data_IF_686809242370
#
_entry.id   IF_686809242370
#
_cell.length_a   1.000
_cell.length_b   1.000
_cell.length_c   1.000
_cell.angle_alpha   90.00
_cell.angle_beta   90.00
_cell.angle_gamma   90.00
#
_symmetry.space_group_name_H-M   'P 1'
#
loop_
_entity.id
_entity.type
_entity.pdbx_description
1 polymer ?
#
# COMPACT_ATOMS: atom_id res chain seq x y z
N UNK A 1 2.76 -7.97 44.57
CA UNK A 1 2.22 -8.43 43.05
C UNK A 1 3.03 -9.06 42.05
N UNK A 2 3.71 -10.22 42.49
CA UNK A 2 4.81 -11.29 41.46
C UNK A 2 4.03 -10.69 40.00
N UNK A 3 4.40 -9.96 39.15
CA UNK A 3 4.20 -9.49 37.96
C UNK A 3 5.19 -10.81 36.73
N UNK A 4 4.78 -11.87 36.12
CA UNK A 4 5.35 -12.39 35.67
C UNK A 4 5.82 -11.54 34.09
N UNK A 5 7.08 -10.94 34.07
CA UNK A 5 7.16 -10.35 32.67
C UNK A 5 7.51 -10.59 31.61
N UNK A 6 6.84 -10.02 30.18
CA UNK A 6 6.32 -10.20 29.24
C UNK A 6 7.53 -10.38 28.51
N UNK A 7 7.93 -11.58 27.44
CA UNK A 7 8.90 -11.57 26.24
C UNK A 7 8.74 -9.78 25.69
N UNK A 8 8.35 -8.81 25.66
CA UNK A 8 8.88 -7.76 25.21
C UNK A 8 9.41 -6.47 25.82
N UNK A 9 9.12 -6.99 27.62
CA UNK A 9 10.01 -6.21 28.22
C UNK A 9 11.55 -6.85 28.65
N UNK A 10 11.74 -8.05 27.92
CA UNK A 10 13.20 -9.05 28.17
C UNK A 10 13.96 -8.76 26.89
N UNK A 11 13.11 -9.31 25.57
CA UNK A 11 14.21 -9.08 24.25
C UNK A 11 12.91 -9.33 23.02
N UNK A 12 13.34 -8.81 21.78
CA UNK A 12 12.69 -9.03 20.63
C UNK A 12 13.41 -8.60 19.83
N UNK A 13 13.20 -9.94 18.65
CA UNK A 13 13.81 -9.62 17.34
C UNK A 13 13.64 -9.03 16.03
N UNK A 14 13.87 -7.46 16.62
CA UNK A 14 14.18 -6.19 15.97
C UNK A 14 14.49 -6.05 14.63
N UNK A 15 15.84 -6.77 14.64
CA UNK A 15 16.57 -6.87 13.27
C UNK A 15 15.61 -7.50 12.29
N UNK A 16 14.79 -8.50 12.59
CA UNK A 16 14.15 -9.55 11.61
C UNK A 16 12.75 -8.69 11.02
N UNK A 17 12.60 -8.59 12.30
CA UNK A 17 10.86 -7.60 12.55
C UNK A 17 11.33 -6.15 11.24
N UNK A 18 12.36 -5.65 11.37
CA UNK A 18 12.99 -4.87 10.87
C UNK A 18 12.63 -4.62 9.37
N UNK A 19 13.13 -5.51 9.17
CA UNK A 19 13.27 -6.47 7.83
C UNK A 19 12.24 -6.38 6.89
N UNK A 20 11.62 -7.20 7.53
CA UNK A 20 9.98 -7.62 6.88
C UNK A 20 9.50 -6.57 6.83
N UNK A 21 9.27 -5.45 8.16
CA UNK A 21 8.53 -3.90 8.06
C UNK A 21 8.57 -3.55 6.85
N UNK A 22 10.26 -3.23 6.27
CA UNK A 22 10.79 -2.58 5.45
C UNK A 22 10.27 -2.77 4.18
N UNK A 23 9.61 -4.21 3.93
CA UNK A 23 8.87 -4.95 2.58
C UNK A 23 7.48 -4.08 2.10
N UNK A 24 6.59 -4.05 3.73
CA UNK A 24 5.54 -3.14 3.76
C UNK A 24 5.53 -1.73 3.36
N UNK A 25 6.19 -0.86 3.70
CA UNK A 25 6.36 0.30 3.52
C UNK A 25 7.10 0.54 1.97
N UNK A 26 6.76 -0.15 0.86
CA UNK A 26 6.64 -0.65 -0.61
C UNK A 26 5.05 0.21 -0.84
N UNK A 27 4.86 1.17 -1.64
CA UNK A 27 3.18 1.35 -1.98
C UNK A 27 2.70 1.07 -3.23
N UNK A 28 1.55 0.92 -2.75
CA UNK A 28 0.43 0.21 -3.85
C UNK A 28 -0.80 1.55 -3.82
N UNK A 29 -1.44 1.52 -4.65
CA UNK A 29 -2.63 2.80 -5.04
C UNK A 29 -3.22 3.30 -3.82
N UNK A 30 -4.21 1.82 -3.31
CA UNK A 30 -5.27 2.04 -2.29
C UNK A 30 -4.13 2.50 -0.95
N UNK A 31 -3.08 2.31 -1.07
CA UNK A 31 -2.20 2.90 0.31
C UNK A 31 -2.02 4.37 0.50
N UNK A 32 -2.27 5.08 -0.73
CA UNK A 32 -2.06 6.17 -1.24
C UNK A 32 -2.91 7.30 -1.14
N UNK A 33 -4.56 6.71 -1.25
CA UNK A 33 -6.28 7.51 -0.89
C UNK A 33 -5.37 8.32 0.40
N UNK A 34 -5.08 7.72 1.30
CA UNK A 34 -5.62 8.65 2.78
C UNK A 34 -3.43 8.41 3.47
N UNK A 35 -3.34 9.54 4.09
CA UNK A 35 -1.95 10.14 4.38
C UNK A 35 -2.45 9.32 6.39
N UNK A 36 -2.12 8.21 6.02
CA UNK A 36 -1.71 7.91 7.71
C UNK A 36 -0.35 8.09 8.37
N UNK A 37 -0.84 9.15 9.14
CA UNK A 37 -0.28 9.27 9.81
C UNK A 37 1.11 9.01 10.96
N UNK A 38 0.76 7.79 11.10
CA UNK A 38 1.43 6.25 11.84
C UNK A 38 1.11 5.40 10.97
N UNK A 39 1.95 4.71 9.87
CA UNK A 39 1.60 3.44 8.75
C UNK A 39 2.51 2.15 10.09
N UNK A 40 1.60 1.58 10.67
CA UNK A 40 1.90 0.65 11.71
C UNK A 40 2.03 -0.73 10.74
N UNK A 41 3.70 -0.78 10.67
CA UNK A 41 3.82 -2.10 9.34
C UNK A 41 2.94 -3.79 10.21
N UNK A 42 2.19 -4.19 9.34
CA UNK A 42 1.57 -5.80 10.19
C UNK A 42 2.76 -6.48 10.88
N UNK A 43 3.95 -6.88 10.36
CA UNK A 43 4.79 -7.67 10.38
C UNK A 43 5.17 -6.91 12.45
N UNK A 44 5.60 -5.80 12.25
CA UNK A 44 5.95 -4.91 13.58
C UNK A 44 4.84 -5.26 14.62
N UNK A 45 3.31 -4.95 14.07
CA UNK A 45 2.19 -5.41 14.85
C UNK A 45 1.88 -6.59 15.46
N UNK A 46 2.18 -7.36 14.89
CA UNK A 46 2.32 -9.46 15.14
C UNK A 46 3.38 -9.53 15.96
N UNK A 47 4.46 -8.82 15.95
CA UNK A 47 5.69 -9.52 16.70
C UNK A 47 5.80 -8.92 18.36
N UNK A 48 5.19 -7.62 17.93
CA UNK A 48 4.99 -6.59 19.89
C UNK A 48 3.89 -7.65 19.73
N UNK A 49 2.97 -7.85 19.47
CA UNK A 49 1.56 -8.87 19.83
C UNK A 49 1.71 -9.90 20.79
N UNK A 50 1.99 -10.62 20.04
CA UNK A 50 2.95 -12.15 20.61
C UNK A 50 3.89 -11.72 21.85
N UNK A 51 4.57 -10.90 21.75
CA UNK A 51 5.66 -10.96 22.67
C UNK A 51 5.17 -9.73 23.82
N UNK A 52 4.18 -8.86 24.13
CA UNK A 52 3.16 -8.35 25.07
C UNK A 52 2.37 -9.54 25.16
N UNK A 53 1.62 -10.34 24.98
CA UNK A 53 0.54 -11.17 25.26
C UNK A 53 1.56 -12.48 26.18
N UNK A 54 2.60 -12.85 25.58
CA UNK A 54 3.33 -14.23 26.13
C UNK A 54 4.16 -13.28 27.26
N UNK A 55 4.09 -14.34 28.80
CA UNK A 55 5.02 -14.52 29.88
C UNK A 55 6.32 -14.76 29.20
N UNK A 56 7.52 -13.97 29.77
CA UNK A 56 8.94 -14.52 29.57
C UNK A 56 9.29 -15.73 30.40
N UNK A 57 9.40 -16.81 29.32
CA UNK A 57 9.47 -18.26 30.39
C UNK A 57 11.00 -17.80 30.90
N UNK A 58 11.68 -17.43 31.02
CA UNK A 58 12.95 -17.18 31.91
C UNK A 58 12.58 -16.29 33.02
N UNK A 59 11.33 -15.55 33.30
CA UNK A 59 11.44 -15.08 34.48
C UNK A 59 10.84 -15.83 35.57
N UNK A 60 11.37 -15.67 36.88
CA UNK A 60 11.05 -16.44 38.15
C UNK A 60 9.28 -16.64 38.30
N UNK A 61 8.64 -15.80 38.34
CA UNK A 61 7.58 -15.62 38.13
C UNK A 61 6.48 -16.05 36.83
N UNK A 62 7.13 -16.71 36.18
CA UNK A 62 6.16 -17.50 35.00
C UNK A 62 6.11 -18.70 35.41
N UNK A 63 4.13 -18.63 35.23
CA UNK A 63 3.22 -19.67 35.28
C UNK A 63 3.83 -21.24 34.94
N UNK A 64 4.08 -22.34 35.86
CA UNK A 64 4.40 -23.33 35.36
C UNK A 64 3.66 -24.45 34.18
N UNK A 65 2.36 -23.61 34.66
CA UNK A 65 1.42 -24.17 32.94
C UNK A 65 1.63 -23.50 31.54
N UNK A 66 2.44 -22.26 31.87
CA UNK A 66 2.75 -22.33 30.89
C UNK A 66 4.04 -22.68 30.36
N UNK A 67 4.80 -23.03 31.03
CA UNK A 67 6.13 -24.00 30.66
C UNK A 67 5.75 -25.13 30.01
N UNK A 68 4.67 -25.61 30.45
CA UNK A 68 4.06 -26.94 30.12
C UNK A 68 3.38 -26.80 28.26
N UNK A 69 2.87 -25.76 28.24
CA UNK A 69 2.12 -25.42 27.28
C UNK A 69 3.46 -25.16 26.10
N UNK A 70 4.79 -24.24 25.95
CA UNK A 70 5.18 -23.84 25.38
C UNK A 70 6.16 -25.36 24.79
N UNK A 71 6.50 -25.65 25.46
CA UNK A 71 7.46 -27.60 25.53
C UNK A 71 6.27 -27.95 24.30
N UNK A 72 4.88 -28.76 24.68
CA UNK A 72 4.32 -29.20 23.49
C UNK A 72 3.88 -28.22 22.55
N UNK A 73 3.19 -27.16 22.78
CA UNK A 73 3.46 -26.28 21.39
C UNK A 73 4.58 -26.58 20.32
N UNK A 74 5.67 -25.88 20.69
CA UNK A 74 6.85 -25.40 20.25
C UNK A 74 7.40 -26.79 19.29
N UNK A 75 7.15 -27.98 20.40
CA UNK A 75 7.72 -29.48 19.90
C UNK A 75 6.70 -29.96 18.72
N UNK A 76 5.57 -29.76 18.13
CA UNK A 76 4.48 -29.71 17.28
C UNK A 76 5.01 -29.32 16.53
N UNK A 77 5.13 -27.84 16.65
CA UNK A 77 5.39 -26.93 15.40
C UNK A 77 6.92 -27.27 14.97
N UNK A 78 7.59 -27.86 15.44
CA UNK A 78 8.90 -28.16 15.11
C UNK A 78 8.82 -29.14 14.28
N UNK A 79 7.84 -30.27 14.81
CA UNK A 79 8.02 -31.04 13.98
C UNK A 79 7.15 -31.52 12.79
N UNK A 80 6.16 -30.11 12.87
CA UNK A 80 5.59 -30.07 11.73
C UNK A 80 6.47 -29.33 10.22
N UNK A 81 7.63 -28.02 10.90
CA UNK A 81 8.53 -27.39 10.03
C UNK A 81 9.83 -28.74 9.93
N UNK A 82 9.80 -29.28 10.27
CA UNK A 82 10.95 -31.11 9.59
C UNK A 82 10.17 -31.54 8.43
N UNK A 83 8.51 -31.30 8.40
CA UNK A 83 8.09 -32.75 7.50
C UNK A 83 7.44 -31.97 6.60
N UNK A 84 7.17 -30.50 6.48
CA UNK A 84 6.58 -29.87 5.27
C UNK A 84 7.56 -28.65 4.65
N UNK A 85 8.20 -29.32 3.93
CA UNK A 85 8.79 -28.16 2.89
C UNK A 85 8.81 -26.55 2.37
N UNK A 86 7.51 -26.48 2.54
CA UNK A 86 6.76 -25.04 2.31
C UNK A 86 7.25 -24.57 3.66
N UNK A 87 6.60 -25.21 4.67
CA UNK A 87 6.98 -24.53 6.30
C UNK A 87 8.02 -24.77 6.62
N UNK A 88 9.38 -25.44 6.32
CA UNK A 88 10.89 -25.43 6.03
C UNK A 88 11.43 -23.97 5.42
N UNK A 89 10.52 -23.59 4.17
CA UNK A 89 11.39 -23.07 3.49
C UNK A 89 10.95 -21.20 4.49
N UNK A 90 9.91 -21.28 4.73
CA UNK A 90 9.05 -20.47 5.33
C UNK A 90 10.15 -19.65 6.87
N UNK A 91 10.42 -20.92 7.52
CA UNK A 91 11.35 -21.08 8.58
C UNK A 91 12.78 -21.26 8.53
N UNK A 92 13.33 -20.70 7.15
CA UNK A 92 14.26 -21.12 6.81
C UNK A 92 15.89 -20.40 7.47
N UNK A 93 15.22 -19.28 7.82
CA UNK A 93 16.48 -18.42 8.84
C UNK A 93 17.10 -19.22 10.49
N UNK A 94 15.70 -20.07 10.85
CA UNK A 94 16.09 -20.69 11.91
C UNK A 94 16.00 -22.14 11.85
N UNK A 95 16.29 -22.74 10.68
CA UNK A 95 16.06 -23.95 10.73
C UNK A 95 16.61 -24.97 11.13
N UNK A 96 17.75 -24.89 11.73
CA UNK A 96 18.64 -25.33 12.31
C UNK A 96 18.28 -25.22 13.66
N UNK A 97 17.66 -24.21 14.41
CA UNK A 97 17.13 -24.24 15.53
C UNK A 97 16.08 -24.72 15.57
N UNK A 98 14.89 -25.03 14.84
CA UNK A 98 14.17 -25.64 14.80
C UNK A 98 14.10 -27.37 14.59
N UNK A 99 15.08 -27.64 14.23
CA UNK A 99 15.50 -28.71 14.46
C UNK A 99 16.15 -29.31 15.56
N UNK A 100 16.93 -28.72 16.44
CA UNK A 100 17.12 -28.84 17.76
C UNK A 100 16.08 -28.86 18.72
N UNK A 101 14.65 -28.41 18.36
CA UNK A 101 13.81 -28.20 19.16
C UNK A 101 12.61 -29.71 19.55
N UNK A 102 12.87 -30.72 20.22
CA UNK A 102 12.27 -32.08 20.70
C UNK A 102 12.11 -31.97 22.22
N UNK A 103 11.37 -32.90 22.58
CA UNK A 103 10.82 -33.32 24.02
C UNK A 103 11.78 -32.81 25.03
N UNK A 104 13.22 -33.56 24.39
CA UNK A 104 14.25 -33.83 25.09
C UNK A 104 15.34 -32.68 25.39
N UNK A 105 15.18 -31.27 24.65
CA UNK A 105 15.79 -30.51 24.26
C UNK A 105 14.66 -29.26 24.74
N UNK A 106 13.48 -29.08 24.89
CA UNK A 106 12.89 -28.39 25.39
C UNK A 106 11.60 -29.44 26.54
N UNK A 107 12.03 -29.29 28.15
CA UNK A 107 11.23 -29.95 28.77
C UNK A 107 10.60 -28.67 29.57
N UNK A 108 9.25 -29.02 29.94
CA UNK A 108 8.17 -27.95 30.63
C UNK A 108 8.84 -27.61 32.07
N UNK A 109 9.87 -27.10 31.90
CA UNK A 109 10.90 -26.96 33.64
C UNK A 109 11.45 -25.68 33.54
N UNK A 110 11.54 -24.89 34.62
CA UNK A 110 11.78 -23.82 34.56
C UNK A 110 13.68 -23.34 33.95
N UNK A 111 14.22 -24.85 34.68
CA UNK A 111 15.71 -24.51 34.04
C UNK A 111 15.96 -24.31 32.10
N UNK A 112 14.90 -24.92 31.83
CA UNK A 112 14.65 -24.49 30.30
C UNK A 112 13.65 -23.18 29.79
N UNK A 113 13.81 -22.13 30.69
CA UNK A 113 13.50 -20.82 30.37
C UNK A 113 13.76 -20.60 29.52
N UNK A 114 15.30 -20.32 29.49
CA UNK A 114 16.31 -19.35 28.32
C UNK A 114 16.33 -20.45 27.15
N UNK A 115 16.06 -21.71 27.29
CA UNK A 115 15.67 -22.51 25.46
C UNK A 115 14.18 -21.87 25.03
N UNK A 116 13.10 -21.64 25.71
CA UNK A 116 12.11 -21.63 25.52
C UNK A 116 11.88 -20.03 25.36
N UNK A 117 12.74 -19.11 25.51
CA UNK A 117 12.78 -17.46 25.33
C UNK A 117 13.11 -17.48 24.16
N UNK A 118 14.14 -18.18 23.72
CA UNK A 118 14.87 -18.40 22.55
C UNK A 118 13.90 -18.79 21.33
N UNK A 119 13.78 -20.10 21.66
CA UNK A 119 12.57 -20.88 21.02
C UNK A 119 10.56 -19.86 20.20
N UNK A 120 10.57 -19.25 21.40
CA UNK A 120 9.24 -17.88 21.53
C UNK A 120 10.15 -16.77 20.25
N UNK A 121 11.37 -16.70 20.70
CA UNK A 121 11.69 -15.27 19.92
C UNK A 121 11.98 -15.51 18.21
N UNK A 122 12.86 -17.05 18.25
CA UNK A 122 12.75 -17.39 16.95
C UNK A 122 11.18 -17.76 16.38
N UNK A 123 10.24 -17.90 16.64
CA UNK A 123 9.35 -18.08 16.84
C UNK A 123 8.45 -16.78 16.24
N UNK A 124 8.42 -15.98 16.92
CA UNK A 124 8.03 -14.34 16.59
C UNK A 124 8.69 -13.77 15.26
N UNK A 125 10.21 -14.14 15.40
CA UNK A 125 11.09 -13.92 14.01
C UNK A 125 10.34 -14.27 12.46
N UNK A 126 10.04 -15.63 12.50
CA UNK A 126 9.49 -16.19 10.91
C UNK A 126 8.01 -15.79 11.32
N UNK A 127 7.32 -15.42 12.14
CA UNK A 127 6.04 -15.26 12.11
C UNK A 127 5.98 -14.04 11.62
N UNK A 128 6.84 -12.82 12.05
CA UNK A 128 7.07 -11.30 11.61
C UNK A 128 6.44 -11.46 10.22
N UNK A 129 7.32 -12.53 9.05
CA UNK A 129 7.07 -12.53 8.06
C UNK A 129 6.20 -12.23 7.15
N UNK A 130 5.67 -11.55 6.28
CA UNK A 130 4.58 -11.37 5.16
C UNK A 130 3.64 -12.64 4.98
N UNK A 131 4.94 -13.49 4.48
CA UNK A 131 4.39 -14.77 3.58
C UNK A 131 3.47 -15.68 4.72
N UNK A 132 3.94 -15.40 6.12
CA UNK A 132 3.57 -16.45 7.34
C UNK A 132 2.34 -16.24 7.87
N UNK A 133 1.58 -14.64 7.50
CA UNK A 133 0.42 -13.92 8.28
C UNK A 133 -0.57 -15.01 7.35
N UNK A 134 -0.86 -15.66 6.90
CA UNK A 134 -1.97 -16.37 6.40
C UNK A 134 -1.92 -17.65 6.77
N UNK A 135 -0.40 -18.29 7.24
CA UNK A 135 -0.19 -19.64 7.19
C UNK A 135 -0.54 -20.67 8.16
N UNK A 136 -1.71 -21.82 8.32
CA UNK A 136 -2.53 -22.30 9.23
C UNK A 136 -1.31 -22.86 10.86
N UNK A 137 -0.16 -23.17 9.91
CA UNK A 137 0.97 -23.74 11.28
C UNK A 137 1.13 -22.87 11.70
N UNK A 138 1.50 -21.15 11.52
CA UNK A 138 2.03 -19.88 12.46
C UNK A 138 0.55 -19.61 12.90
N UNK A 139 -0.48 -19.88 12.25
CA UNK A 139 -1.77 -18.77 13.11
C UNK A 139 -2.12 -20.11 14.01
N UNK A 140 -1.85 -21.59 14.38
CA UNK A 140 -2.75 -22.15 15.16
C UNK A 140 -1.60 -22.20 16.54
N UNK A 141 -0.39 -22.04 16.10
CA UNK A 141 0.25 -22.29 16.82
C UNK A 141 0.64 -20.91 17.71
N UNK A 142 0.34 -19.34 17.03
CA UNK A 142 0.28 -18.09 17.76
C UNK A 142 -0.75 -17.78 18.81
N UNK A 143 -2.35 -18.66 18.32
CA UNK A 143 -3.41 -18.49 18.87
C UNK A 143 -3.18 -19.94 20.05
N UNK A 144 -2.42 -20.72 19.85
CA UNK A 144 -2.08 -21.92 21.51
C UNK A 144 -1.64 -21.35 21.96
N UNK A 145 0.00 -20.77 21.80
CA UNK A 145 0.53 -19.49 22.95
C UNK A 145 -0.25 -18.78 23.25
N UNK A 146 -0.94 -17.63 22.59
CA UNK A 146 -1.70 -17.15 23.25
C UNK A 146 -2.88 -17.53 24.25
N UNK A 147 -3.81 -18.15 24.08
CA UNK A 147 -4.50 -18.69 24.80
C UNK A 147 -4.15 -19.39 26.18
N UNK A 148 -2.81 -20.44 26.09
CA UNK A 148 -1.94 -20.41 27.05
C UNK A 148 -1.10 -19.77 27.98
N UNK A 149 -1.26 -18.30 27.73
CA UNK A 149 -0.36 -17.43 28.05
C UNK A 149 -1.57 -16.88 28.99
N UNK A 150 -2.70 -16.36 28.35
CA UNK A 150 -3.90 -16.12 29.16
C UNK A 150 -4.69 -16.87 29.90
N UNK A 151 -4.78 -18.17 30.15
CA UNK A 151 -5.05 -19.16 30.88
C UNK A 151 -4.35 -18.84 32.39
N UNK A 152 -3.06 -19.55 31.96
CA UNK A 152 -1.79 -19.31 32.56
C UNK A 152 -1.56 -17.82 33.76
N UNK A 153 -2.59 -16.80 33.08
CA UNK A 153 -2.09 -15.71 33.74
C UNK A 153 -3.24 -15.54 34.71
N UNK A 154 -4.56 -16.27 35.07
CA UNK A 154 -5.57 -16.03 35.78
C UNK A 154 -6.43 -16.38 34.56
N UNK A 155 -6.75 -16.10 33.32
CA UNK A 155 -7.72 -15.70 32.13
C UNK A 155 -8.37 -17.10 32.28
N UNK A 156 -9.77 -16.41 32.06
CA UNK A 156 -11.20 -17.76 32.36
C UNK A 156 -11.18 -18.49 30.87
N UNK A 157 -10.67 -20.16 30.91
CA UNK A 157 -10.84 -21.02 30.41
C UNK A 157 -11.46 -20.59 28.78
N UNK A 158 -11.60 -20.76 27.56
CA UNK A 158 -11.85 -20.38 26.63
C UNK A 158 -12.33 -19.15 26.18
N UNK A 159 -11.78 -18.17 26.98
CA UNK A 159 -11.79 -16.62 27.09
C UNK A 159 -10.48 -16.33 26.00
N UNK A 160 -10.34 -15.28 25.74
CA UNK A 160 -9.60 -14.17 24.93
C UNK A 160 -9.06 -13.11 25.98
N UNK A 161 -7.62 -12.68 25.46
CA UNK A 161 -6.88 -11.65 26.27
C UNK A 161 -7.62 -10.65 25.02
N UNK A 162 -7.92 -9.24 25.84
CA UNK A 162 -8.55 -8.15 25.41
C UNK A 162 -7.18 -7.20 24.32
N UNK A 163 -7.01 -6.35 23.80
CA UNK A 163 -6.36 -5.45 22.75
C UNK A 163 -7.25 -4.45 22.43
N UNK A 164 -7.04 -3.56 23.41
CA UNK A 164 -7.46 -2.41 22.58
C UNK A 164 -6.71 -0.88 22.28
N UNK A 165 -6.76 -1.18 20.86
CA UNK A 165 -6.52 0.61 20.20
C UNK A 165 -6.97 1.32 19.94
N UNK A 166 -6.88 2.52 20.90
CA UNK A 166 -7.74 3.75 20.66
C UNK A 166 -7.64 4.51 19.51
N UNK A 167 -6.69 4.55 18.73
CA UNK A 167 -6.03 5.45 17.57
C UNK A 167 -6.08 4.21 16.97
N UNK A 168 -6.31 3.43 16.01
CA UNK A 168 -6.29 2.52 15.56
C UNK A 168 -5.66 2.89 13.54
N UNK A 169 -6.11 3.83 13.50
CA UNK A 169 -6.02 4.43 11.87
C UNK A 169 -6.38 3.22 11.10
N UNK A 170 -5.53 2.98 10.24
CA UNK A 170 -5.86 1.60 9.38
C UNK A 170 -6.47 0.12 9.35
N UNK A 171 -6.15 0.44 10.81
CA UNK A 171 -6.57 -1.15 11.68
C UNK A 171 -5.76 -1.85 11.90
N UNK A 172 -4.10 -1.82 11.54
CA UNK A 172 -3.11 -2.63 11.65
C UNK A 172 -3.08 -3.26 13.26
N UNK A 173 -3.17 -3.16 14.10
CA UNK A 173 -3.25 -4.04 15.44
C UNK A 173 -4.34 -4.55 15.79
N UNK A 174 -5.49 -3.98 15.43
CA UNK A 174 -6.37 -4.77 15.68
C UNK A 174 -7.02 -6.19 14.55
N UNK A 175 -6.13 -6.09 13.40
CA UNK A 175 -6.28 -7.26 12.59
C UNK A 175 -5.46 -7.76 13.36
N UNK A 176 -3.89 -7.74 13.31
CA UNK A 176 -3.21 -8.99 13.79
C UNK A 176 -3.68 -9.32 15.33
N UNK A 177 -4.15 -8.63 16.21
CA UNK A 177 -4.50 -9.11 17.52
C UNK A 177 -5.46 -10.15 17.49
N UNK A 178 -6.54 -10.21 16.14
CA UNK A 178 -7.36 -11.26 15.67
C UNK A 178 -6.60 -12.35 15.30
N UNK A 179 -5.86 -12.11 14.96
CA UNK A 179 -4.68 -13.14 13.78
C UNK A 179 -4.02 -14.06 15.20
N UNK A 180 -2.83 -13.65 15.87
CA UNK A 180 -2.53 -14.58 17.32
C UNK A 180 -3.83 -14.80 18.25
N UNK A 181 -4.88 -14.42 17.95
CA UNK A 181 -5.63 -14.98 18.76
C UNK A 181 -6.83 -14.24 19.86
N UNK A 182 -6.26 -13.12 20.26
CA UNK A 182 -6.91 -11.99 20.62
C UNK A 182 -7.94 -11.66 20.74
N UNK A 183 -9.24 -10.87 21.12
CA UNK A 183 -10.23 -10.32 21.13
C UNK A 183 -9.91 -8.81 21.07
N UNK A 184 -9.97 -7.75 19.67
CA UNK A 184 -9.41 -6.52 19.73
C UNK A 184 -10.31 -5.24 19.26
N UNK A 185 -10.45 -4.52 20.43
CA UNK A 185 -11.44 -3.13 20.46
C UNK A 185 -10.62 -2.21 19.83
N UNK A 186 -11.06 -1.38 18.88
CA UNK A 186 -10.72 -0.30 18.09
C UNK A 186 -11.19 0.97 18.36
N UNK A 187 -11.04 1.95 18.26
CA UNK A 187 -11.24 3.23 17.88
C UNK A 187 -10.91 4.14 16.95
N UNK A 188 -11.19 5.40 16.09
CA UNK A 188 -10.43 6.67 15.83
C UNK A 188 -11.48 7.67 15.41
N UNK A 189 -10.84 8.75 15.75
CA UNK A 189 -11.78 9.60 15.77
C UNK A 189 -11.61 10.17 13.75
N UNK A 190 -11.86 9.53 13.07
CA UNK A 190 -11.31 9.64 11.21
C UNK A 190 -12.68 8.55 10.94
N UNK A 191 -14.27 9.22 10.58
CA UNK A 191 -15.00 8.11 10.21
C UNK A 191 -14.45 7.40 9.02
N UNK A 192 -13.26 7.72 8.01
CA UNK A 192 -12.81 6.91 7.10
C UNK A 192 -12.10 6.00 7.83
N UNK A 193 -11.26 6.17 8.68
CA UNK A 193 -10.74 5.02 9.27
C UNK A 193 -11.46 3.91 10.21
N UNK A 194 -12.67 4.27 10.84
CA UNK A 194 -13.61 3.29 11.41
C UNK A 194 -14.20 2.55 10.17
N UNK A 195 -14.83 3.33 9.60
CA UNK A 195 -15.19 2.24 7.85
C UNK A 195 -14.13 1.45 7.29
N UNK A 196 -12.96 1.94 7.39
CA UNK A 196 -12.15 0.43 7.15
C UNK A 196 -11.85 -0.45 7.65
N UNK A 197 -11.70 0.03 9.23
CA UNK A 197 -11.68 -1.00 10.37
C UNK A 197 -12.75 -2.11 10.54
N UNK A 198 -14.23 -1.58 10.26
CA UNK A 198 -15.57 -2.07 10.25
C UNK A 198 -15.73 -3.08 9.08
N UNK A 199 -15.05 -2.66 7.75
CA UNK A 199 -15.06 -2.97 6.28
C UNK A 199 -14.11 -4.60 6.65
N UNK A 200 -12.66 -4.40 6.98
CA UNK A 200 -11.94 -5.37 6.92
C UNK A 200 -11.80 -6.49 8.27
N UNK A 201 -12.28 -6.16 9.15
CA UNK A 201 -12.75 -6.99 10.44
C UNK A 201 -13.79 -7.32 10.71
N UNK A 202 -15.17 -6.80 10.50
CA UNK A 202 -16.22 -7.01 10.86
C UNK A 202 -17.01 -7.86 9.44
N UNK A 203 -17.60 -6.99 8.38
CA UNK A 203 -18.02 -6.42 7.30
C UNK A 203 -18.04 -7.97 6.51
N UNK A 204 -16.38 -7.90 6.26
CA UNK A 204 -15.55 -8.94 5.39
C UNK A 204 -16.01 -10.47 5.44
N UNK A 205 -15.67 -10.58 6.73
CA UNK A 205 -15.81 -11.94 7.84
C UNK A 205 -17.33 -12.75 7.26
N UNK A 206 -18.20 -11.32 7.84
CA UNK A 206 -19.85 -11.65 8.10
C UNK A 206 -20.27 -11.60 7.21
N UNK A 207 -20.23 -11.24 5.77
CA UNK A 207 -20.75 -11.07 4.67
C UNK A 207 -20.36 -11.90 3.14
N UNK A 208 -18.69 -11.71 3.30
CA UNK A 208 -18.50 -12.30 2.06
C UNK A 208 -18.67 -12.01 1.22
N UNK A 209 -19.07 -12.97 0.36
CA UNK A 209 -18.86 -12.63 -1.13
C UNK A 209 -20.40 -11.77 -1.68
N UNK A 210 -21.30 -11.60 -0.45
CA UNK A 210 -22.81 -10.74 -0.87
C UNK A 210 -22.11 -9.38 -0.85
N UNK A 211 -21.36 -9.06 0.02
CA UNK A 211 -20.87 -7.83 0.24
C UNK A 211 -19.97 -7.33 -1.13
N UNK A 212 -19.37 -8.07 -1.75
CA UNK A 212 -18.68 -7.97 -3.19
C UNK A 212 -19.57 -7.97 -4.20
N UNK A 213 -20.69 -8.73 -4.06
CA UNK A 213 -21.88 -8.85 -4.92
C UNK A 213 -22.85 -7.08 -4.80
N UNK A 214 -22.96 -7.12 -3.48
CA UNK A 214 -23.61 -5.55 -3.65
C UNK A 214 -22.36 -4.44 -3.68
N UNK A 215 -21.06 -4.52 -3.59
CA UNK A 215 -20.59 -3.07 -4.03
C UNK A 215 -20.42 -3.18 -5.81
N UNK A 216 -20.04 -4.66 -5.79
CA UNK A 216 -20.72 -4.43 -8.06
C UNK A 216 -21.87 -3.72 -8.37
N UNK A 217 -22.83 -3.90 -7.98
CA UNK A 217 -24.12 -3.49 -8.20
C UNK A 217 -24.29 -2.16 -7.81
N UNK A 218 -23.99 -1.59 -6.52
CA UNK A 218 -23.57 -0.30 -6.78
C UNK A 218 -23.38 0.63 -7.24
N UNK A 219 -21.66 0.27 -7.56
CA UNK A 219 -20.91 0.35 -8.70
C UNK A 219 -20.85 0.30 -10.08
N UNK A 220 -21.81 -0.56 -10.19
CA UNK A 220 -22.51 -0.08 -11.76
C UNK A 220 -23.69 0.49 -11.97
N UNK A 221 -24.96 0.74 -10.76
CA UNK A 221 -25.70 1.52 -10.52
C UNK A 221 -24.92 3.32 -10.51
N UNK A 222 -24.07 3.36 -10.01
CA UNK A 222 -22.77 4.58 -9.94
C UNK A 222 -22.63 5.14 -11.46
N UNK A 223 -21.82 4.28 -11.96
CA UNK A 223 -21.33 4.09 -13.17
C UNK A 223 -22.53 4.98 -14.44
N UNK A 224 -23.20 3.88 -14.62
CA UNK A 224 -24.67 4.32 -15.02
C UNK A 224 -24.79 5.43 -15.26
N UNK A 225 -25.03 6.49 -14.08
CA UNK A 225 -25.87 7.24 -13.53
C UNK A 225 -25.02 8.48 -13.95
N UNK A 226 -22.93 8.37 -13.52
CA UNK A 226 -22.12 9.11 -13.99
C UNK A 226 -22.16 9.38 -15.49
N UNK A 227 -22.26 8.42 -16.56
CA UNK A 227 -22.12 7.92 -17.50
C UNK A 227 -23.50 9.29 -18.77
N UNK A 228 -24.29 8.79 -17.92
CA UNK A 228 -25.42 9.71 -18.45
C UNK A 228 -25.57 11.10 -18.24
N UNK A 229 -24.81 11.31 -16.57
CA UNK A 229 -24.89 12.76 -16.10
C UNK A 229 -23.09 13.35 -16.89
N UNK A 230 -22.60 12.58 -17.29
CA UNK A 230 -21.11 13.05 -17.83
C UNK A 230 -21.42 13.54 -19.56
N UNK A 231 -22.22 12.69 -20.38
CA UNK A 231 -22.73 12.80 -21.48
C UNK A 231 -21.92 13.81 -22.27
N UNK A 232 -22.56 14.94 -22.22
CA UNK A 232 -22.26 15.95 -23.00
C UNK A 232 -20.93 16.29 -22.91
N UNK A 233 -19.83 15.78 -21.60
CA UNK A 233 -18.39 16.47 -21.64
C UNK A 233 -17.58 15.73 -22.65
N UNK A 234 -18.08 14.09 -23.11
CA UNK A 234 -17.50 12.88 -23.19
C UNK A 234 -18.43 12.45 -24.65
N UNK A 235 -18.28 13.61 -25.33
CA UNK A 235 -19.26 12.90 -26.60
C UNK A 235 -19.02 11.91 -27.21
N UNK A 236 -19.45 10.76 -28.03
CA UNK A 236 -19.23 9.50 -28.47
C UNK A 236 -18.83 10.15 -29.97
N UNK A 237 -17.82 9.97 -30.50
CA UNK A 237 -17.83 9.89 -31.97
C UNK A 237 -17.94 8.50 -32.54
N UNK A 238 -18.17 8.54 -34.12
CA UNK A 238 -17.72 7.27 -34.92
C UNK A 238 -16.76 5.92 -34.30
N UNK A 239 -17.26 5.11 -33.94
CA UNK A 239 -15.94 4.27 -33.23
C UNK A 239 -15.16 4.77 -32.17
N UNK A 240 -15.37 5.55 -31.40
CA UNK A 240 -14.51 6.64 -30.38
C UNK A 240 -15.29 7.07 -29.06
N UNK A 241 -15.14 6.77 -27.96
CA UNK A 241 -15.38 7.38 -26.85
C UNK A 241 -13.97 8.18 -25.82
N UNK A 242 -14.48 9.40 -26.06
CA UNK A 242 -13.11 9.94 -25.35
C UNK A 242 -13.35 9.74 -23.80
N UNK A 243 -12.28 9.44 -23.17
CA UNK A 243 -12.37 9.33 -21.28
C UNK A 243 -11.30 9.55 -20.84
N UNK A 244 -10.15 11.08 -21.49
CA UNK A 244 -9.40 11.69 -20.48
C UNK A 244 -9.49 12.59 -21.57
N UNK A 245 -8.94 14.18 -21.05
CA UNK A 245 -8.93 15.56 -22.01
C UNK A 245 -7.38 15.88 -21.16
N UNK A 246 -6.44 15.85 -21.96
CA UNK A 246 -5.16 16.29 -21.38
C UNK A 246 -4.90 18.26 -21.78
N UNK A 247 -4.82 18.53 -20.64
CA UNK A 247 -4.34 19.88 -20.56
C UNK A 247 -3.43 20.53 -20.12
N UNK A 248 -2.74 21.86 -20.62
CA UNK A 248 -1.38 22.32 -20.50
C UNK A 248 -1.68 23.60 -19.96
N UNK A 249 -1.24 24.55 -18.78
CA UNK A 249 -1.34 25.75 -18.48
C UNK A 249 -0.34 26.50 -19.54
N UNK A 250 -0.78 27.76 -19.71
CA UNK A 250 0.36 28.04 -21.10
C UNK A 250 0.56 29.36 -20.24
N UNK A 251 1.85 29.97 -20.80
CA UNK A 251 2.70 31.30 -20.32
C UNK A 251 2.90 32.20 -21.43
N UNK A 252 3.30 32.88 -21.89
CA UNK A 252 3.33 33.64 -22.62
C UNK A 252 5.33 33.63 -22.50
N UNK A 253 6.19 33.98 -23.56
CA UNK A 253 7.41 33.42 -23.95
C UNK A 253 8.00 35.01 -23.59
N UNK A 254 9.12 35.45 -22.79
CA UNK A 254 9.76 36.56 -22.23
C UNK A 254 10.71 36.48 -23.47
N UNK A 255 11.58 36.27 -23.92
CA UNK A 255 12.69 36.09 -24.82
C UNK A 255 12.15 37.55 -25.84
N UNK A 256 13.36 38.04 -25.80
CA UNK A 256 13.11 39.45 -26.85
C UNK A 256 12.39 39.21 -28.43
N UNK A 257 11.72 39.77 -28.88
CA UNK A 257 10.57 39.42 -29.59
C UNK A 257 9.81 38.59 -30.31
N UNK A 258 9.76 37.48 -29.09
CA UNK A 258 9.23 36.52 -29.47
C UNK A 258 7.85 36.15 -29.06
N UNK A 259 7.64 36.47 -27.89
CA UNK A 259 5.84 36.53 -27.27
C UNK A 259 4.91 35.10 -27.34
N UNK A 260 5.77 33.55 -28.05
CA UNK A 260 5.15 32.73 -28.02
C UNK A 260 4.65 32.40 -27.23
N UNK A 261 3.35 31.57 -27.21
CA UNK A 261 2.56 31.07 -26.49
C UNK A 261 3.55 29.38 -26.01
N UNK A 262 3.61 29.51 -25.03
CA UNK A 262 4.15 27.83 -23.94
C UNK A 262 3.46 27.33 -23.02
N UNK A 263 3.14 25.92 -23.98
CA UNK A 263 2.01 24.86 -23.07
C UNK A 263 3.16 23.96 -22.36
N UNK A 264 2.65 24.51 -20.34
CA UNK A 264 3.56 23.84 -20.00
C UNK A 264 3.49 22.62 -19.52
N UNK A 265 4.23 21.57 -20.14
CA UNK A 265 4.37 20.05 -20.57
C UNK A 265 5.91 19.56 -19.61
N UNK A 266 5.62 18.93 -18.79
CA UNK A 266 6.85 18.24 -18.49
C UNK A 266 7.37 17.32 -19.01
N UNK A 267 6.65 16.15 -19.58
CA UNK A 267 6.92 14.76 -20.76
C UNK A 267 6.02 14.75 -21.81
N UNK A 268 6.62 14.72 -22.34
CA UNK A 268 5.68 14.06 -23.70
C UNK A 268 5.18 12.84 -24.17
N UNK A 269 5.55 11.81 -23.25
CA UNK A 269 5.50 10.95 -23.36
C UNK A 269 3.83 10.28 -22.58
N UNK A 270 3.02 10.24 -24.21
CA UNK A 270 1.60 9.77 -23.38
C UNK A 270 1.12 8.72 -22.71
N UNK A 271 2.33 7.28 -23.55
CA UNK A 271 2.03 6.17 -22.97
C UNK A 271 3.70 5.86 -23.43
N UNK A 272 4.63 5.00 -22.23
CA UNK A 272 5.88 4.87 -22.36
C UNK A 272 6.48 3.23 -21.51
N UNK A 273 5.19 2.43 -21.23
CA UNK A 273 5.31 1.14 -20.78
C UNK A 273 4.33 0.36 -20.72
N UNK A 274 4.40 0.37 -22.23
CA UNK A 274 2.91 -0.67 -23.13
C UNK A 274 3.65 -1.12 -24.27
N UNK A 275 3.07 -1.75 -25.20
CA UNK A 275 3.36 -2.68 -26.03
C UNK A 275 3.25 -1.73 -27.40
N UNK A 276 2.39 -1.00 -26.90
CA UNK A 276 2.48 0.12 -28.71
C UNK A 276 2.93 1.61 -27.79
N UNK A 277 3.98 2.17 -27.25
CA UNK A 277 4.57 3.41 -27.21
C UNK A 277 4.10 4.68 -27.40
N UNK A 278 3.32 5.58 -27.29
CA UNK A 278 2.58 7.42 -27.57
C UNK A 278 4.00 8.05 -27.03
N UNK A 279 3.59 9.28 -27.94
CA UNK A 279 4.54 10.29 -27.76
C UNK A 279 4.12 11.51 -28.28
N UNK A 280 4.44 12.71 -27.79
CA UNK A 280 4.43 13.81 -28.75
C UNK A 280 5.14 14.28 -29.41
N UNK A 281 5.19 15.42 -30.40
CA UNK A 281 6.42 15.90 -31.13
C UNK A 281 5.92 16.88 -31.04
N UNK A 282 6.69 18.00 -30.70
CA UNK A 282 6.84 20.06 -30.69
C UNK A 282 6.77 20.32 -31.81
N UNK A 283 6.05 21.19 -32.41
CA UNK A 283 6.04 21.75 -33.66
C UNK A 283 5.72 23.19 -33.35
N UNK A 284 7.45 23.79 -33.54
CA UNK A 284 6.98 25.41 -33.56
C UNK A 284 6.42 25.76 -34.83
N UNK A 285 5.29 27.16 -33.99
CA UNK A 285 5.08 27.75 -35.08
C UNK A 285 4.98 29.31 -34.67
N UNK A 286 5.88 29.95 -35.08
CA UNK A 286 6.53 31.35 -34.81
C UNK A 286 5.36 32.17 -35.43
N UNK A 287 4.77 31.88 -36.62
CA UNK A 287 3.78 33.04 -37.60
C UNK A 287 2.44 33.38 -36.67
N UNK A 288 1.91 32.19 -36.24
CA UNK A 288 0.65 31.98 -35.29
C UNK A 288 1.11 32.41 -33.46
N UNK A 289 2.32 32.83 -33.30
CA UNK A 289 2.73 32.69 -31.82
C UNK A 289 2.48 31.29 -30.95
N UNK A 290 2.24 30.62 -30.95
CA UNK A 290 2.45 29.49 -30.80
C UNK A 290 3.05 28.01 -30.96
N UNK A 291 2.47 27.05 -30.33
CA UNK A 291 3.12 25.52 -30.55
C UNK A 291 2.15 24.22 -30.69
N UNK A 292 2.54 23.55 -31.79
CA UNK A 292 1.79 22.51 -32.04
C UNK A 292 2.03 21.61 -31.60
N UNK A 293 1.26 20.45 -31.79
CA UNK A 293 1.67 19.22 -31.84
C UNK A 293 1.20 18.27 -32.80
N UNK A 294 2.45 16.62 -32.90
CA UNK A 294 2.32 15.64 -33.43
C UNK A 294 1.96 14.54 -32.60
N UNK A 295 1.23 13.60 -32.99
CA UNK A 295 0.72 12.10 -32.49
C UNK A 295 2.29 11.40 -33.09
N UNK A 296 3.46 10.61 -32.30
CA UNK A 296 4.18 9.94 -32.64
C UNK A 296 3.71 8.50 -32.22
N UNK A 297 3.35 7.68 -32.80
CA UNK A 297 2.72 6.31 -32.90
C UNK A 297 3.70 5.69 -32.57
N UNK A 298 4.13 4.04 -31.60
CA UNK A 298 5.21 3.33 -31.76
C UNK A 298 6.59 3.82 -31.75
N UNK A 299 6.44 4.97 -30.44
CA UNK A 299 7.88 5.82 -30.50
C UNK A 299 8.67 5.36 -29.86
N UNK A 300 10.00 6.20 -29.80
CA UNK A 300 11.34 5.60 -29.41
C UNK A 300 11.85 6.54 -28.48
N UNK A 301 12.98 6.18 -27.87
CA UNK A 301 13.22 7.11 -26.64
C UNK A 301 14.40 7.85 -27.28
N UNK A 302 15.01 7.98 -28.60
CA UNK A 302 15.85 8.96 -29.27
C UNK A 302 15.03 10.33 -30.56
N UNK A 303 13.31 9.78 -30.43
CA UNK A 303 12.68 10.86 -30.99
C UNK A 303 11.51 11.22 -30.20
N UNK A 304 11.99 11.30 -28.99
CA UNK A 304 10.84 11.82 -28.46
C UNK A 304 11.62 13.24 -27.55
N UNK A 305 11.69 14.37 -27.76
CA UNK A 305 12.35 15.49 -26.73
C UNK A 305 11.89 15.69 -25.56
N UNK A 306 12.95 16.60 -25.23
CA UNK A 306 12.25 16.93 -23.99
C UNK A 306 10.65 17.74 -23.86
N UNK A 307 10.45 17.83 -22.78
CA UNK A 307 9.16 18.63 -22.31
C UNK A 307 9.60 19.94 -22.19
N UNK A 308 8.40 21.42 -22.11
CA UNK A 308 9.03 22.54 -22.06
C UNK A 308 9.07 22.98 -20.81
N UNK A 309 8.96 22.57 -19.21
CA UNK A 309 9.06 22.85 -18.18
C UNK A 309 9.78 21.61 -17.51
N UNK A 310 11.04 22.62 -16.78
CA UNK A 310 11.74 20.70 -15.95
C UNK A 310 12.04 22.75 -14.43
N UNK A 311 11.59 21.43 -13.63
CA UNK A 311 12.28 22.25 -12.31
C UNK A 311 10.93 23.59 -11.91
N UNK A 312 10.30 23.89 -12.82
CA UNK A 312 9.92 25.16 -12.94
C UNK A 312 9.81 26.51 -13.75
N UNK A 313 11.25 25.97 -14.51
CA UNK A 313 11.78 26.12 -15.33
C UNK A 313 11.18 26.52 -16.97
N UNK A 314 10.95 27.70 -17.78
CA UNK A 314 10.56 27.03 -18.69
C UNK A 314 10.71 27.49 -20.27
N UNK A 315 11.63 26.37 -20.95
CA UNK A 315 12.04 26.66 -22.37
C UNK A 315 11.13 26.94 -23.39
N UNK A 316 11.19 27.92 -24.24
CA UNK A 316 10.52 28.32 -25.64
C UNK A 316 10.76 27.17 -26.24
N UNK A 317 10.26 26.58 -27.07
CA UNK A 317 10.50 25.93 -28.47
C UNK A 317 11.12 26.63 -29.31
N UNK A 318 10.64 28.08 -29.75
CA UNK A 318 11.16 28.54 -30.73
C UNK A 318 11.68 29.55 -31.01
N UNK A 319 11.91 30.35 -29.50
CA UNK A 319 13.32 31.22 -29.72
C UNK A 319 14.68 30.75 -28.17
N UNK A 320 14.22 29.20 -27.93
CA UNK A 320 15.07 28.70 -27.45
C UNK A 320 15.61 29.17 -25.91
N UNK A 321 14.64 30.36 -25.44
CA UNK A 321 14.57 31.39 -24.08
C UNK A 321 14.22 30.13 -22.98
N UNK A 322 14.24 30.33 -21.97
CA UNK A 322 14.17 30.11 -20.55
C UNK A 322 13.81 30.92 -19.64
N UNK A 323 12.18 30.94 -19.95
CA UNK A 323 11.53 31.84 -18.78
C UNK A 323 11.56 31.21 -17.12
N UNK A 324 12.38 32.05 -16.33
CA UNK A 324 12.16 31.65 -15.34
C UNK A 324 11.14 31.36 -13.72
N UNK A 325 11.60 30.32 -13.08
CA UNK A 325 10.39 30.11 -12.21
C UNK A 325 9.48 31.39 -11.54
N UNK A 326 10.17 32.07 -11.35
CA UNK A 326 9.41 33.32 -10.36
C UNK A 326 8.54 33.76 -11.45
N UNK A 327 8.48 34.11 -13.39
CA UNK A 327 7.94 34.80 -14.04
C UNK A 327 7.11 34.19 -14.36
N UNK A 328 7.13 32.79 -14.49
CA UNK A 328 6.16 31.59 -14.65
C UNK A 328 5.46 31.51 -13.65
N UNK A 329 5.87 31.71 -12.27
CA UNK A 329 4.74 31.96 -11.34
C UNK A 329 3.87 33.10 -11.14
N UNK A 330 4.62 34.38 -11.79
CA UNK A 330 4.17 35.99 -11.36
C UNK A 330 3.18 35.39 -13.00
N UNK A 331 3.59 35.04 -13.84
CA UNK A 331 2.20 35.27 -15.35
C UNK A 331 1.05 34.28 -14.70
N UNK A 332 1.02 33.44 -14.16
CA UNK A 332 0.21 32.12 -13.99
C UNK A 332 -0.60 32.35 -12.72
N UNK A 333 -0.03 33.60 -11.64
CA UNK A 333 -0.93 34.19 -10.26
C UNK A 333 -2.05 35.29 -11.31
N UNK A 334 -1.47 35.46 -12.28
CA UNK A 334 -2.17 37.01 -13.09
C UNK A 334 -2.97 36.24 -13.81
N UNK A 335 -2.84 34.70 -13.96
CA UNK A 335 -4.20 34.38 -14.44
C UNK A 335 -5.14 32.99 -13.58
N UNK A 336 -4.91 33.78 -11.85
CA UNK A 336 -6.11 33.17 -11.22
C UNK A 336 -5.54 31.51 -11.44
N UNK A 337 -4.24 31.23 -11.27
CA UNK A 337 -3.58 29.74 -12.08
C UNK A 337 -3.72 29.30 -13.28
N UNK A 338 -4.12 30.21 -14.48
CA UNK A 338 -4.10 29.31 -15.67
C UNK A 338 -5.09 28.74 -16.20
N UNK A 339 -5.74 28.29 -15.64
CA UNK A 339 -7.17 27.41 -15.67
C UNK A 339 -7.41 27.27 -16.73
N UNK A 340 -8.33 28.11 -16.61
CA UNK A 340 -9.47 29.32 -17.72
C UNK A 340 -8.10 29.56 -19.08
N UNK A 341 -7.28 29.64 -19.04
CA UNK A 341 -6.22 29.75 -20.14
C UNK A 341 -5.61 28.58 -20.66
N UNK A 342 -6.04 27.62 -19.64
CA UNK A 342 -4.91 26.07 -20.27
C UNK A 342 -5.62 25.59 -21.88
N UNK A 343 -4.47 24.82 -22.43
CA UNK A 343 -4.68 24.84 -23.89
C UNK A 343 -5.39 23.36 -24.03
N UNK A 344 -5.84 22.67 -24.72
CA UNK A 344 -5.98 21.07 -24.85
C UNK A 344 -5.46 21.12 -25.60
N UNK A 345 -4.17 19.17 -25.34
CA UNK A 345 -3.35 19.35 -26.84
C UNK A 345 -3.38 17.73 -26.45
N UNK A 346 -3.92 16.61 -26.24
CA UNK A 346 -4.59 15.95 -26.48
C UNK A 346 -5.66 14.94 -25.74
N UNK A 347 -6.63 14.45 -26.85
CA UNK A 347 -7.38 13.28 -26.43
C UNK A 347 -7.41 12.03 -26.44
N UNK A 348 -7.43 11.57 -25.39
CA UNK A 348 -7.37 9.84 -25.09
C UNK A 348 -8.95 9.69 -25.28
N UNK A 349 -9.31 8.68 -25.77
CA UNK A 349 -9.86 7.45 -26.45
C UNK A 349 -9.45 6.07 -25.75
N UNK A 350 -10.88 5.86 -26.04
CA UNK A 350 -11.31 3.99 -26.31
C UNK A 350 -12.18 3.79 -27.70
N UNK A 351 -11.87 2.92 -28.35
CA UNK A 351 -12.51 2.03 -29.54
C UNK A 351 -13.85 1.13 -29.06
N UNK A 352 -14.32 1.05 -29.87
CA UNK A 352 -15.37 -0.15 -29.37
C UNK A 352 -14.77 -1.36 -30.34
N UNK A 353 -14.94 -2.76 -28.76
CA UNK A 353 -14.50 -3.75 -29.52
C UNK A 353 -12.84 -4.37 -30.02
N UNK A 354 -12.40 -2.76 -29.60
CA UNK A 354 -10.82 -2.73 -28.97
C UNK A 354 -10.02 -2.20 -28.00
N UNK A 355 -9.15 -3.46 -27.16
CA UNK A 355 -8.30 -3.24 -25.96
C UNK A 355 -7.40 -1.91 -26.30
N UNK A 356 -7.58 -1.20 -25.23
CA UNK A 356 -6.08 -0.22 -25.32
C UNK A 356 -6.87 1.36 -25.07
N UNK A 357 -5.61 2.45 -25.11
CA UNK A 357 -5.99 3.91 -25.36
C UNK A 357 -5.44 4.26 -26.39
N UNK A 358 -6.01 5.21 -27.24
CA UNK A 358 -5.63 5.86 -28.49
C UNK A 358 -5.47 7.28 -27.86
N UNK A 359 -4.65 7.91 -28.85
CA UNK A 359 -4.75 9.39 -28.85
C UNK A 359 -4.91 10.02 -29.96
N UNK A 360 -5.77 11.23 -29.82
CA UNK A 360 -6.08 12.23 -30.98
C UNK A 360 -5.62 14.08 -30.38
N UNK A 361 -5.36 14.33 -31.66
CA UNK A 361 -5.16 15.89 -31.65
C UNK A 361 -6.65 16.46 -31.21
N UNK A 362 -6.85 17.46 -30.58
CA UNK A 362 -8.21 18.49 -30.72
C UNK A 362 -8.43 19.10 -31.86
N UNK A 363 -9.80 18.78 -31.99
CA UNK A 363 -10.30 19.26 -32.95
C UNK A 363 -11.27 20.31 -33.04
N UNK A 364 -12.19 21.80 -33.77
CA UNK A 364 -12.61 22.95 -32.93
C UNK A 364 -13.84 22.55 -32.39
N UNK A 365 -14.79 21.55 -32.77
CA UNK A 365 -15.55 21.04 -31.99
C UNK A 365 -15.23 20.33 -30.39
N UNK A 366 -13.90 20.07 -30.01
CA UNK A 366 -13.67 19.46 -28.44
C UNK A 366 -13.07 20.89 -27.63
N UNK A 367 -13.14 22.10 -28.17
CA UNK A 367 -12.27 23.08 -27.82
C UNK A 367 -13.56 24.28 -27.74
N UNK A 368 -14.80 23.72 -28.75
CA UNK A 368 -16.01 24.69 -28.27
C UNK A 368 -16.68 24.07 -27.23
#
# INVERSE_FOLDING_TARGET
>A
MDYPKRLIEVDLPIKLISEHARREKSSGPISMLHVWWARRPLAACRAVLCAALWPDPGDENCPPAFHVAIASILCDFAAKVSKDGVLAGLCSRHWKDWQLVTPSTLKPDPQYGPAMRYALLNFIADFANWDTATNPAFLETARALTQAAHESLGGTPGTRPYVADPFAGGGAIPLEALRVGADAFASDLNPVAVLLNKVALEYTPRYGQKLVDEVRKWGIWIKERAEKEMAEFYPKSYNTTPIAYLWARIITCEGPGCGVEIPLIRSLWLAKKCNKPVALRIIPNPENKCVDFEIIEDAKTDNVGEGTIRRGSAKCPVCGYATPIASVRRQLKLQRGGAAKARLFVIVTTRENEQGRYYRLPTYEDIE
#
